data_IF_460107398516
#
_entry.id   IF_460107398516
#
_cell.length_a   1.000
_cell.length_b   1.000
_cell.length_c   1.000
_cell.angle_alpha   90.00
_cell.angle_beta   90.00
_cell.angle_gamma   90.00
#
_symmetry.space_group_name_H-M   'P 1'
#
loop_
_entity.id
_entity.type
_entity.pdbx_description
1 polymer ?
#
# COMPACT_ATOMS: atom_id res chain seq x y z
N UNK A 1 0.19 5.49 -8.69
CA UNK A 1 0.98 6.07 -8.03
C UNK A 1 2.30 4.69 -7.16
N UNK A 2 2.94 4.55 -7.83
CA UNK A 2 4.17 3.91 -6.74
C UNK A 2 3.63 2.67 -7.67
N UNK A 3 3.47 2.08 -8.84
CA UNK A 3 2.63 0.65 -9.00
C UNK A 3 3.76 -0.27 -9.53
N UNK A 4 5.51 -0.03 -9.09
CA UNK A 4 6.68 -1.39 -9.30
C UNK A 4 5.85 -2.03 -8.38
N UNK A 5 6.57 -3.21 -8.62
CA UNK A 5 6.90 -4.34 -7.72
C UNK A 5 7.62 -4.16 -6.39
N UNK A 6 8.60 -3.16 -7.03
CA UNK A 6 10.28 -2.61 -5.98
C UNK A 6 9.38 -1.63 -5.14
N UNK A 7 8.53 -0.84 -5.52
CA UNK A 7 7.62 -0.26 -4.15
C UNK A 7 6.58 -0.79 -3.56
N UNK A 8 6.43 -1.71 -3.79
CA UNK A 8 5.37 -2.48 -3.00
C UNK A 8 5.55 -2.56 -1.33
N UNK A 9 6.92 -2.21 -0.86
CA UNK A 9 7.64 -2.55 0.41
C UNK A 9 7.11 -1.13 1.24
N UNK A 10 7.95 -0.62 0.02
CA UNK A 10 7.55 1.26 0.53
C UNK A 10 6.22 1.53 0.50
N UNK A 11 5.17 1.52 0.03
CA UNK A 11 3.74 1.38 -0.06
C UNK A 11 2.85 0.91 1.48
N UNK A 12 3.53 -0.23 1.71
CA UNK A 12 3.47 -1.08 2.76
C UNK A 12 3.47 -0.43 4.25
N UNK A 13 4.73 0.21 3.90
CA UNK A 13 5.37 0.83 5.15
C UNK A 13 4.63 2.28 5.57
N UNK A 14 4.60 2.80 4.52
CA UNK A 14 3.81 4.31 4.38
C UNK A 14 2.50 4.03 5.16
N UNK A 15 1.80 3.25 4.25
CA UNK A 15 0.21 2.61 4.58
C UNK A 15 0.10 2.22 6.14
N UNK A 16 1.03 1.86 6.63
CA UNK A 16 1.42 1.34 8.14
C UNK A 16 1.44 2.47 9.43
N UNK A 17 1.97 3.44 8.45
CA UNK A 17 2.34 4.64 9.39
C UNK A 17 1.76 5.98 9.51
N UNK A 18 1.11 5.52 8.26
CA UNK A 18 0.44 7.19 8.19
C UNK A 18 -1.25 7.02 6.79
N UNK A 19 -1.92 8.14 6.99
CA UNK A 19 -2.85 8.10 5.87
C UNK A 19 -2.76 8.83 5.05
N UNK A 20 -2.71 8.73 3.53
CA UNK A 20 -2.88 9.13 2.23
C UNK A 20 -4.09 10.49 2.64
N UNK A 21 -3.84 11.89 2.42
CA UNK A 21 -4.83 12.48 2.65
C UNK A 21 -4.97 13.25 1.14
N UNK A 22 -4.82 13.15 0.00
CA UNK A 22 -4.44 13.75 -1.12
C UNK A 22 -4.04 13.31 -2.15
N UNK A 23 -3.81 12.60 -3.10
CA UNK A 23 -3.36 12.45 -4.34
C UNK A 23 -3.66 13.48 -5.45
N UNK A 24 -2.86 13.98 -5.93
CA UNK A 24 -2.71 15.37 -7.10
C UNK A 24 -2.28 15.10 -8.68
N UNK A 25 -3.17 14.75 -9.11
CA UNK A 25 -2.28 14.39 -10.61
C UNK A 25 -1.87 15.13 -11.46
N UNK A 26 -0.68 15.20 -11.71
CA UNK A 26 -0.19 16.56 -12.74
C UNK A 26 0.10 16.97 -13.52
N UNK A 27 -0.44 17.59 -14.57
CA UNK A 27 -0.09 17.43 -16.39
C UNK A 27 1.29 17.46 -16.50
N UNK A 28 1.42 16.79 -17.86
CA UNK A 28 2.93 16.21 -18.15
C UNK A 28 3.52 17.16 -18.66
N UNK A 29 2.92 18.96 -19.42
CA UNK A 29 3.70 19.71 -19.86
C UNK A 29 3.87 20.92 -18.58
N UNK A 30 4.25 20.15 -17.56
CA UNK A 30 5.07 20.93 -16.29
C UNK A 30 6.26 20.56 -16.65
N UNK A 31 6.80 19.25 -17.11
CA UNK A 31 8.12 18.55 -16.99
C UNK A 31 8.41 18.90 -18.39
N UNK A 32 7.82 18.82 -19.51
CA UNK A 32 8.39 18.97 -20.86
C UNK A 32 9.54 20.51 -21.05
N UNK A 33 9.41 21.16 -20.20
CA UNK A 33 9.96 22.74 -20.60
C UNK A 33 11.80 21.76 -19.89
N UNK A 34 11.67 20.63 -19.13
CA UNK A 34 12.73 20.12 -18.40
C UNK A 34 13.66 19.15 -19.39
N UNK A 35 12.60 18.83 -20.51
CA UNK A 35 13.29 17.74 -21.17
C UNK A 35 12.47 15.80 -20.90
N UNK A 36 11.43 16.42 -20.33
CA UNK A 36 11.05 15.09 -19.62
C UNK A 36 9.63 14.73 -19.90
N UNK A 37 9.03 13.53 -20.37
CA UNK A 37 7.88 13.08 -20.56
C UNK A 37 7.51 12.17 -19.33
N UNK A 38 6.78 12.82 -18.48
CA UNK A 38 6.80 12.24 -17.27
C UNK A 38 5.15 12.48 -17.08
N UNK A 39 4.71 10.87 -15.99
CA UNK A 39 2.98 11.43 -15.76
C UNK A 39 3.49 11.13 -14.10
N UNK A 40 3.10 12.60 -13.58
CA UNK A 40 3.33 12.69 -11.77
C UNK A 40 2.26 12.80 -11.25
N UNK A 41 2.58 12.36 -9.62
CA UNK A 41 1.63 13.15 -8.87
C UNK A 41 2.08 13.41 -7.72
N UNK A 42 1.11 14.35 -6.92
CA UNK A 42 1.93 14.40 -5.21
C UNK A 42 0.99 13.98 -4.57
N UNK A 43 1.81 13.40 -3.22
CA UNK A 43 0.86 12.34 -2.44
C UNK A 43 1.08 12.78 -1.11
N UNK A 44 0.04 13.80 -0.73
CA UNK A 44 -0.10 14.21 0.74
C UNK A 44 -0.14 13.09 1.62
N UNK A 45 0.66 13.08 2.98
CA UNK A 45 0.38 11.82 3.76
C UNK A 45 0.39 12.61 5.16
N UNK A 46 -0.27 11.99 6.34
CA UNK A 46 -0.34 12.56 7.46
C UNK A 46 -0.07 11.38 8.57
N UNK A 47 1.30 11.49 9.58
CA UNK A 47 1.01 10.41 10.36
C UNK A 47 0.10 10.34 11.40
N UNK A 48 -0.07 9.12 11.37
CA UNK A 48 -0.98 8.64 12.26
C UNK A 48 -1.13 9.21 13.77
N UNK A 49 -1.93 9.79 13.67
CA UNK A 49 -2.37 10.02 15.10
C UNK A 49 -2.22 8.66 16.36
N UNK A 50 -2.14 8.66 17.65
CA UNK A 50 -1.76 7.79 18.30
C UNK A 50 -3.07 7.01 19.11
N UNK A 51 -4.54 7.28 18.64
CA UNK A 51 -5.89 6.50 18.32
C UNK A 51 -5.82 5.72 17.12
N UNK A 52 -4.91 6.73 16.26
CA UNK A 52 -5.16 5.64 14.49
C UNK A 52 -4.23 4.51 14.66
N UNK A 53 -2.92 5.07 15.01
CA UNK A 53 -2.33 3.97 15.43
C UNK A 53 -2.53 2.74 16.28
N UNK A 54 -3.11 3.20 17.32
CA UNK A 54 -3.93 1.92 18.11
C UNK A 54 -4.88 1.13 17.37
N UNK A 55 -5.47 1.89 16.71
CA UNK A 55 -6.39 0.91 16.34
C UNK A 55 -6.05 -0.14 14.97
N UNK A 56 -5.08 0.97 14.03
CA UNK A 56 -3.98 0.27 12.93
C UNK A 56 -3.69 -1.30 13.82
N UNK A 57 -3.24 -0.76 15.32
CA UNK A 57 -2.50 -2.32 15.61
C UNK A 57 -3.08 -3.43 16.13
N UNK A 58 -4.26 -2.74 16.48
CA UNK A 58 -5.28 -3.58 16.81
C UNK A 58 -6.05 -4.68 15.99
N UNK A 59 -6.48 -4.47 14.66
CA UNK A 59 -7.04 -4.40 13.76
C UNK A 59 -5.87 -5.82 12.94
N UNK A 60 -4.30 -4.58 13.27
CA UNK A 60 -3.37 -6.28 12.42
C UNK A 60 -3.16 -6.97 13.21
N UNK A 61 -3.59 -6.98 14.93
CA UNK A 61 -2.89 -8.28 15.63
C UNK A 61 -4.09 -9.17 15.60
N UNK A 62 -5.19 -8.46 15.50
CA UNK A 62 -6.70 -9.69 15.76
C UNK A 62 -6.42 -10.26 14.15
N UNK A 63 -6.04 -8.92 13.10
CA UNK A 63 -5.74 -10.00 11.62
C UNK A 63 -5.42 -11.26 11.48
N UNK A 64 -4.02 -10.70 11.70
CA UNK A 64 -2.83 -11.53 11.82
C UNK A 64 -3.36 -12.92 12.39
N UNK A 65 -3.70 -12.70 13.86
CA UNK A 65 -4.08 -13.95 14.59
C UNK A 65 -5.40 -15.25 13.96
N UNK A 66 -6.59 -14.64 13.48
CA UNK A 66 -7.55 -14.50 12.53
C UNK A 66 -6.63 -15.81 11.42
N UNK A 67 -6.19 -14.97 10.73
CA UNK A 67 -5.46 -15.89 9.52
C UNK A 67 -4.30 -17.06 9.73
N UNK A 68 -3.39 -17.00 11.02
CA UNK A 68 -2.38 -17.87 10.99
C UNK A 68 -3.16 -18.57 11.74
N UNK A 69 -4.31 -18.41 12.35
CA UNK A 69 -4.80 -20.10 13.09
C UNK A 69 -5.80 -20.55 11.78
N UNK A 70 -6.37 -20.06 10.80
CA UNK A 70 -6.67 -20.77 9.48
C UNK A 70 -5.79 -21.75 9.23
N UNK A 71 -4.53 -21.36 9.19
CA UNK A 71 -3.43 -22.10 8.17
C UNK A 71 -2.56 -22.67 8.96
N UNK A 72 -2.50 -22.89 10.00
CA UNK A 72 -1.68 -23.29 10.89
C UNK A 72 -2.00 -24.84 11.05
N UNK A 73 -2.18 -25.45 10.90
CA UNK A 73 -2.46 -27.13 10.45
C UNK A 73 -2.16 -27.04 9.12
N UNK A 74 -2.26 -26.77 8.15
CA UNK A 74 -1.95 -26.82 6.88
C UNK A 74 -0.11 -26.73 7.01
N UNK A 75 0.42 -25.18 7.40
CA UNK A 75 1.94 -24.85 7.84
C UNK A 75 2.29 -26.10 8.43
N UNK A 76 1.89 -26.27 9.53
CA UNK A 76 2.75 -27.31 10.71
C UNK A 76 3.00 -28.52 9.58
N UNK A 77 1.87 -29.18 9.20
CA UNK A 77 1.62 -30.24 8.71
C UNK A 77 2.62 -30.45 7.26
N UNK A 78 3.03 -29.53 6.61
CA UNK A 78 4.28 -29.31 5.63
C UNK A 78 5.98 -29.35 6.30
N UNK A 79 5.67 -28.52 7.57
CA UNK A 79 6.55 -28.17 8.27
C UNK A 79 7.54 -29.57 9.04
N UNK A 80 6.54 -30.78 9.31
CA UNK A 80 7.06 -31.72 9.97
C UNK A 80 6.98 -32.55 8.67
N UNK A 81 6.43 -32.97 7.54
CA UNK A 81 6.79 -33.51 6.65
C UNK A 81 8.39 -33.36 6.02
N UNK A 82 8.46 -31.94 6.50
CA UNK A 82 10.34 -31.75 6.30
C UNK A 82 11.35 -32.20 6.90
N UNK A 83 10.36 -32.28 8.20
CA UNK A 83 11.32 -32.51 9.33
C UNK A 83 11.82 -34.28 9.84
N UNK A 84 10.67 -34.91 8.70
CA UNK A 84 10.59 -36.33 9.32
C UNK A 84 12.19 -37.27 8.41
N UNK A 85 12.73 -37.86 8.98
CA UNK A 85 14.21 -38.50 9.05
C UNK A 85 13.71 -40.25 8.98
N UNK A 86 15.12 -40.30 8.43
CA UNK A 86 15.11 -42.16 8.32
C UNK A 86 14.07 -43.08 7.11
N UNK A 87 13.84 -43.62 7.22
CA UNK A 87 13.23 -44.17 6.07
C UNK A 87 11.56 -44.18 5.80
N UNK A 88 10.87 -42.88 6.53
CA UNK A 88 9.59 -41.90 6.58
C UNK A 88 10.25 -40.53 5.81
N UNK A 89 11.63 -40.57 5.28
CA UNK A 89 12.47 -38.64 4.64
C UNK A 89 11.45 -38.88 3.36
N UNK A 90 11.31 -37.25 3.30
CA UNK A 90 10.34 -37.19 1.49
C UNK A 90 11.96 -37.28 0.80
N UNK A 91 11.63 -37.63 -0.52
CA UNK A 91 12.67 -37.32 -1.36
C UNK A 91 13.16 -36.16 -1.34
N UNK A 92 14.18 -35.60 -1.93
CA UNK A 92 14.65 -34.85 -2.82
C UNK A 92 13.60 -34.17 -3.36
N UNK A 93 13.26 -34.23 -4.24
CA UNK A 93 12.36 -33.30 -5.02
C UNK A 93 11.58 -33.14 -4.04
N UNK A 94 10.36 -33.98 -3.21
CA UNK A 94 9.28 -33.99 -2.81
C UNK A 94 9.79 -33.13 -1.46
N UNK A 95 10.98 -32.67 -1.40
CA UNK A 95 11.10 -31.85 0.19
C UNK A 95 11.26 -30.19 -0.61
N UNK A 96 11.88 -30.37 -2.01
CA UNK A 96 12.27 -28.91 -2.98
C UNK A 96 10.38 -28.93 -2.98
N UNK A 97 9.42 -29.49 -3.86
CA UNK A 97 7.95 -29.26 -4.12
C UNK A 97 7.22 -28.63 -2.67
N UNK A 98 7.87 -28.99 -1.51
CA UNK A 98 7.00 -29.28 -0.09
C UNK A 98 7.64 -27.29 0.29
N UNK A 99 8.78 -27.39 -0.03
CA UNK A 99 9.08 -25.95 0.40
C UNK A 99 8.39 -24.55 -0.61
N UNK A 100 8.73 -24.91 -1.60
CA UNK A 100 7.71 -24.38 -2.56
C UNK A 100 6.31 -23.95 -2.14
N UNK A 101 5.31 -24.59 -1.89
CA UNK A 101 4.56 -24.81 -1.41
C UNK A 101 4.18 -24.15 -0.38
N UNK A 102 5.28 -24.31 0.78
CA UNK A 102 5.11 -23.67 2.11
C UNK A 102 5.33 -21.73 2.05
N UNK A 103 6.19 -21.91 1.05
CA UNK A 103 6.81 -20.45 0.66
C UNK A 103 5.53 -19.75 0.20
N UNK A 104 4.84 -20.21 -0.77
CA UNK A 104 3.85 -20.12 -1.33
C UNK A 104 2.47 -19.64 -0.18
N UNK A 105 2.00 -20.65 0.47
CA UNK A 105 1.17 -20.52 1.31
C UNK A 105 1.88 -19.36 2.29
N UNK A 106 2.88 -19.18 2.61
CA UNK A 106 3.01 -18.03 3.97
C UNK A 106 2.90 -16.50 3.16
N UNK A 107 3.29 -16.45 1.58
CA UNK A 107 3.07 -15.19 0.84
C UNK A 107 1.23 -14.93 0.74
N UNK A 108 0.83 -15.86 0.74
CA UNK A 108 -0.66 -15.93 0.33
C UNK A 108 -1.80 -15.62 1.81
N UNK A 109 -0.67 -15.68 2.78
CA UNK A 109 -0.94 -15.64 4.17
C UNK A 109 -1.03 -14.48 4.56
N UNK A 110 0.25 -13.62 4.10
CA UNK A 110 0.83 -12.47 4.46
C UNK A 110 -0.26 -10.97 3.52
N UNK A 111 -0.32 -11.82 2.12
CA UNK A 111 -1.39 -10.88 1.37
C UNK A 111 -2.97 -10.98 1.97
N UNK A 112 -3.21 -12.42 2.53
CA UNK A 112 -4.93 -12.60 3.13
C UNK A 112 -4.92 -11.44 4.40
N UNK A 113 -4.12 -11.23 5.35
CA UNK A 113 -3.67 -10.25 6.50
C UNK A 113 -4.17 -9.14 5.92
N UNK A 114 -2.69 -8.59 4.91
CA UNK A 114 -3.01 -7.22 4.24
C UNK A 114 -4.13 -6.91 3.96
N UNK A 115 -5.18 -7.64 2.87
CA UNK A 115 -6.44 -7.40 2.52
C UNK A 115 -7.33 -7.58 3.53
N UNK A 116 -7.08 -7.97 4.67
CA UNK A 116 -8.50 -8.27 5.71
C UNK A 116 -8.07 -6.74 6.39
N UNK A 117 -6.56 -6.08 7.11
CA UNK A 117 -6.14 -4.93 7.20
C UNK A 117 -6.69 -3.10 6.59
N UNK A 118 -6.64 -3.54 5.12
CA UNK A 118 -7.13 -2.25 4.52
C UNK A 118 -8.71 -2.56 4.28
N UNK A 119 -9.26 -3.68 4.84
CA UNK A 119 -10.61 -3.24 4.76
C UNK A 119 -11.48 -2.89 5.76
N UNK A 120 -10.48 -3.61 6.71
CA UNK A 120 -10.66 -2.94 8.51
C UNK A 120 -10.58 -1.58 8.94
N UNK A 121 -9.81 -1.24 8.14
CA UNK A 121 -8.86 0.01 8.15
C UNK A 121 -9.16 1.02 6.94
N UNK A 122 -9.93 0.62 6.18
CA UNK A 122 -10.37 1.68 5.22
C UNK A 122 -10.79 2.82 5.58
N UNK A 123 -10.59 4.12 4.64
CA UNK A 123 -10.45 5.47 4.70
C UNK A 123 -10.58 6.24 3.29
N UNK A 124 -11.28 7.36 3.13
CA UNK A 124 -11.80 7.87 1.68
C UNK A 124 -10.48 8.59 1.34
N UNK A 125 -9.30 8.53 0.09
CA UNK A 125 -8.90 9.11 -0.26
C UNK A 125 -9.12 9.47 -1.27
N UNK A 126 -8.94 11.36 -1.17
CA UNK A 126 -9.61 12.18 -2.33
C UNK A 126 -8.80 12.29 -3.44
N UNK A 127 -8.84 12.43 -4.73
CA UNK A 127 -7.94 12.35 -5.62
C UNK A 127 -8.35 13.68 -6.68
N UNK A 128 -7.43 14.83 -6.86
CA UNK A 128 -7.73 15.45 -7.76
C UNK A 128 -6.81 15.47 -8.89
N UNK A 129 -7.21 15.92 -10.06
CA UNK A 129 -6.75 16.10 -11.14
C UNK A 129 -6.86 17.64 -11.82
N UNK A 130 -5.65 17.66 -12.33
CA UNK A 130 -5.27 19.34 -12.77
C UNK A 130 -4.77 19.16 -13.97
N UNK A 131 -5.51 20.33 -14.74
CA UNK A 131 -4.85 20.31 -16.36
C UNK A 131 -3.89 21.56 -16.62
N UNK A 132 -3.51 22.15 -15.63
CA UNK A 132 -2.66 23.40 -15.54
C UNK A 132 -2.16 23.79 -14.06
N UNK A 133 -0.82 23.44 -14.19
CA UNK A 133 -0.02 23.91 -12.52
C UNK A 133 0.58 25.22 -12.55
N UNK A 134 0.24 26.01 -13.06
CA UNK A 134 1.23 27.69 -13.38
C UNK A 134 2.39 27.43 -14.29
N UNK A 135 2.98 26.57 -15.01
CA UNK A 135 3.73 26.09 -16.04
C UNK A 135 3.43 25.77 -17.01
N UNK A 136 3.47 26.45 -18.43
CA UNK A 136 3.33 25.88 -19.74
C UNK A 136 4.31 25.34 -20.36
N UNK A 137 4.54 24.80 -21.27
CA UNK A 137 5.26 23.93 -22.23
C UNK A 137 6.55 24.07 -22.65
N UNK A 138 6.87 25.70 -22.23
CA UNK A 138 7.84 26.45 -22.88
C UNK A 138 8.35 27.02 -21.60
N UNK A 139 7.99 26.59 -20.30
CA UNK A 139 8.69 26.67 -18.93
C UNK A 139 8.57 28.75 -18.54
N UNK A 140 7.29 29.02 -19.12
CA UNK A 140 6.54 30.31 -18.94
C UNK A 140 5.40 29.81 -18.07
N UNK A 141 5.27 31.21 -17.04
CA UNK A 141 4.22 31.80 -16.45
C UNK A 141 2.58 31.06 -17.07
N UNK A 142 1.78 30.24 -16.63
CA UNK A 142 0.76 29.92 -16.86
C UNK A 142 -0.90 29.85 -16.10
N UNK A 143 -1.64 29.82 -16.54
CA UNK A 143 -3.04 29.36 -15.59
C UNK A 143 -1.92 28.34 -14.89
N UNK A 144 -3.34 28.42 -13.79
CA UNK A 144 -2.70 27.48 -12.13
C UNK A 144 -3.95 27.07 -11.62
N UNK A 145 -4.40 25.68 -11.53
CA UNK A 145 -5.80 24.88 -10.83
C UNK A 145 -5.27 25.12 -9.40
N UNK A 146 -4.02 24.85 -9.04
CA UNK A 146 -3.60 24.40 -7.63
C UNK A 146 -3.99 25.19 -6.91
N UNK A 147 -4.78 26.58 -6.67
CA UNK A 147 -5.39 27.66 -5.49
C UNK A 147 -6.98 27.33 -5.44
N UNK A 148 -7.60 26.72 -6.16
CA UNK A 148 -8.86 26.08 -6.56
C UNK A 148 -8.87 24.60 -6.05
N UNK A 149 -7.87 23.88 -6.17
CA UNK A 149 -8.08 22.68 -5.93
C UNK A 149 -7.58 22.77 -4.60
N UNK A 150 -6.99 23.75 -3.94
CA UNK A 150 -6.45 23.53 -2.56
C UNK A 150 -7.75 24.50 -1.66
N UNK A 151 -8.68 25.20 -2.39
CA UNK A 151 -9.93 25.63 -1.54
C UNK A 151 -10.95 24.10 -1.67
N UNK A 152 -11.24 23.92 -2.52
CA UNK A 152 -11.78 22.34 -2.46
C UNK A 152 -10.94 21.50 -1.46
N UNK A 153 -10.39 21.58 -1.55
CA UNK A 153 -9.74 20.30 -0.13
C UNK A 153 -9.71 21.00 1.20
N UNK A 154 -9.66 22.09 1.57
CA UNK A 154 -9.86 22.70 2.71
C UNK A 154 -11.23 22.58 2.97
N UNK A 155 -11.90 22.71 1.77
CA UNK A 155 -13.76 22.40 2.00
C UNK A 155 -14.04 20.85 2.94
N UNK A 156 -13.27 20.22 1.73
CA UNK A 156 -13.58 18.80 2.22
C UNK A 156 -12.90 18.26 3.41
N UNK A 157 -11.57 18.77 3.41
CA UNK A 157 -10.82 18.46 5.04
C UNK A 157 -11.45 19.08 6.47
N UNK A 158 -12.48 20.10 5.86
CA UNK A 158 -13.41 20.82 7.10
C UNK A 158 -14.82 19.95 7.40
N UNK A 159 -15.38 19.47 6.04
CA UNK A 159 -16.67 18.65 6.14
C UNK A 159 -16.64 17.36 7.01
N UNK A 160 -15.03 16.29 6.35
CA UNK A 160 -14.93 15.19 6.82
C UNK A 160 -14.47 15.42 8.28
N UNK A 161 -14.32 16.59 9.00
CA UNK A 161 -13.39 16.90 10.59
C UNK A 161 -12.28 15.92 10.58
N UNK A 162 -11.16 16.46 9.08
CA UNK A 162 -9.92 16.11 9.38
C UNK A 162 -8.75 16.71 9.64
N UNK A 163 -7.87 16.29 10.77
CA UNK A 163 -6.94 17.25 11.38
C UNK A 163 -6.75 18.69 11.14
#
# INVERSE_FOLDING_TARGET
VLNSSNLQKARDFFESKAKILLIVSLPQDVFISSGATVKTSLVFFKKFTKAEQGHYQTIKKNSTAEINAKYFDEIETMRESLKLKGNNSKTKDEKKILRKQLKEIEIKTAEAIKVIIKTKFDYQIPIGEIKQAGITTTGKQGDNQLPELLKAFVGYKKQNNLW
#
